data_IF_542053360244
#
_entry.id   IF_542053360244
#
_cell.length_a   1.000
_cell.length_b   1.000
_cell.length_c   1.000
_cell.angle_alpha   90.00
_cell.angle_beta   90.00
_cell.angle_gamma   90.00
#
_symmetry.space_group_name_H-M   'P 1'
#
loop_
_entity.id
_entity.type
_entity.pdbx_description
1 polymer ?
#
# COMPACT_ATOMS: atom_id res chain seq x y z
N UNK A 1 -25.00 -16.79 16.16
CA UNK A 1 -23.75 -17.41 15.46
C UNK A 1 -23.07 -16.73 14.53
N UNK A 2 -21.86 -16.42 14.92
CA UNK A 2 -20.60 -15.52 13.75
C UNK A 2 -20.18 -16.41 13.05
N UNK A 3 -20.57 -15.71 11.04
CA UNK A 3 -20.65 -15.92 9.92
C UNK A 3 -19.26 -16.68 10.26
N UNK A 4 -18.89 -17.97 9.53
CA UNK A 4 -17.34 -18.25 9.62
C UNK A 4 -16.67 -17.80 8.95
N UNK A 5 -16.97 -16.56 7.50
CA UNK A 5 -16.56 -15.71 6.99
C UNK A 5 -15.60 -14.71 7.53
N UNK A 6 -16.67 -14.46 8.22
CA UNK A 6 -16.24 -13.00 9.13
C UNK A 6 -15.11 -13.40 10.03
N UNK A 7 -15.07 -14.50 11.03
CA UNK A 7 -13.49 -14.54 11.45
C UNK A 7 -12.63 -15.00 10.33
N UNK A 8 -12.63 -15.50 9.40
CA UNK A 8 -11.68 -15.92 8.73
C UNK A 8 -10.95 -14.31 8.70
N UNK A 9 -11.55 -13.47 8.17
CA UNK A 9 -11.18 -11.92 7.89
C UNK A 9 -10.48 -11.52 9.02
N UNK A 10 -11.12 -11.16 10.19
CA UNK A 10 -10.98 -10.92 11.51
C UNK A 10 -9.24 -11.41 11.98
N UNK A 11 -9.41 -12.46 11.72
CA UNK A 11 -7.88 -13.34 11.90
C UNK A 11 -6.78 -12.97 10.71
N UNK A 12 -7.19 -13.13 9.93
CA UNK A 12 -6.22 -12.53 8.74
C UNK A 12 -5.99 -11.06 8.60
N UNK A 13 -7.00 -10.19 9.43
CA UNK A 13 -6.58 -9.27 9.65
C UNK A 13 -5.35 -8.66 10.74
N UNK A 14 -5.74 -9.53 12.21
CA UNK A 14 -4.77 -9.78 13.14
C UNK A 14 -3.61 -9.88 12.63
N UNK A 15 -3.40 -10.98 12.21
CA UNK A 15 -2.40 -11.82 12.00
C UNK A 15 -1.31 -10.89 10.95
N UNK A 16 -1.93 -9.90 9.88
CA UNK A 16 -1.02 -8.62 9.06
C UNK A 16 -0.92 -7.86 9.63
N UNK A 17 -1.70 -7.38 11.05
CA UNK A 17 -1.59 -6.56 12.05
C UNK A 17 -0.25 -6.85 12.79
N UNK A 18 -0.41 -8.02 13.79
CA UNK A 18 0.78 -8.18 14.61
C UNK A 18 2.28 -8.67 13.59
N UNK A 19 2.32 -9.11 12.26
CA UNK A 19 3.02 -8.79 11.16
C UNK A 19 3.44 -7.33 11.02
N UNK A 20 2.50 -6.11 10.89
CA UNK A 20 3.14 -4.83 10.98
C UNK A 20 3.91 -4.42 11.97
N UNK A 21 3.75 -4.73 13.19
CA UNK A 21 3.91 -4.73 14.67
C UNK A 21 5.59 -5.16 14.93
N UNK A 22 5.50 -6.40 14.69
CA UNK A 22 6.68 -6.80 14.72
C UNK A 22 7.71 -6.86 13.38
N UNK A 23 7.15 -6.33 12.44
CA UNK A 23 8.29 -5.61 11.57
C UNK A 23 8.76 -4.75 12.12
N UNK A 24 7.56 -3.25 12.14
CA UNK A 24 7.96 -2.30 13.05
C UNK A 24 8.62 -1.90 14.03
N UNK A 25 8.84 -3.08 15.00
CA UNK A 25 10.12 -3.18 16.11
C UNK A 25 11.24 -3.44 15.32
N UNK A 26 11.71 -4.35 14.45
CA UNK A 26 12.53 -4.52 13.97
C UNK A 26 13.17 -3.52 12.89
N UNK A 27 12.85 -2.86 12.58
CA UNK A 27 12.54 -1.41 11.67
C UNK A 27 13.44 -0.44 12.52
N UNK A 28 12.76 0.08 13.69
CA UNK A 28 13.04 0.59 15.22
C UNK A 28 14.35 0.28 15.51
N UNK A 29 15.31 -0.88 15.39
CA UNK A 29 16.47 -1.88 15.88
C UNK A 29 17.31 -1.57 15.19
N UNK A 30 17.09 -0.72 13.56
CA UNK A 30 18.01 -0.87 12.45
C UNK A 30 18.71 -1.81 11.86
N UNK A 31 17.96 -3.23 12.06
CA UNK A 31 18.23 -4.40 11.86
C UNK A 31 18.30 -5.02 9.93
N UNK A 32 17.10 -3.83 9.63
CA UNK A 32 17.02 -4.33 8.27
C UNK A 32 17.72 -3.12 7.33
N UNK A 33 18.56 -2.34 7.49
CA UNK A 33 19.28 -1.88 6.71
C UNK A 33 20.38 -1.67 6.14
N UNK A 34 20.74 -2.83 6.44
CA UNK A 34 22.03 -3.66 5.49
C UNK A 34 21.56 -4.33 4.19
N UNK A 35 20.12 -4.92 4.21
CA UNK A 35 19.17 -5.16 3.28
C UNK A 35 18.20 -4.26 2.71
N UNK A 36 17.67 -3.04 2.99
CA UNK A 36 17.23 -2.12 2.71
C UNK A 36 17.98 -1.76 1.75
N UNK A 37 19.41 -1.33 2.06
CA UNK A 37 20.56 -0.62 1.00
C UNK A 37 20.81 -1.21 0.15
N UNK A 38 20.97 -3.10 0.31
CA UNK A 38 21.27 -4.03 -1.22
C UNK A 38 20.13 -4.08 -1.58
N UNK A 39 19.12 -4.21 -1.26
CA UNK A 39 17.59 -3.99 -2.15
C UNK A 39 17.96 -3.02 -3.25
N UNK A 40 17.68 -1.54 -2.55
CA UNK A 40 17.96 -0.39 -3.12
C UNK A 40 18.73 -0.71 -4.57
N UNK A 41 19.89 -0.69 -4.43
CA UNK A 41 21.70 -0.89 -5.39
C UNK A 41 20.89 -1.85 -6.23
N UNK A 42 21.04 -3.44 -5.69
CA UNK A 42 20.45 -4.11 -6.46
C UNK A 42 19.20 -3.63 -7.99
N UNK A 43 18.05 -3.12 -7.25
CA UNK A 43 17.23 -2.96 -8.28
C UNK A 43 17.48 -1.47 -9.04
N UNK A 44 18.18 -0.33 -8.69
CA UNK A 44 18.69 0.46 -9.47
C UNK A 44 19.73 0.12 -10.22
N UNK A 45 20.33 -0.90 -10.37
CA UNK A 45 21.23 -1.21 -11.36
C UNK A 45 20.71 -2.24 -12.30
N UNK A 46 19.68 -3.61 -12.08
CA UNK A 46 19.35 -3.63 -12.89
C UNK A 46 17.98 -3.59 -14.00
N UNK A 47 17.57 -2.06 -13.41
CA UNK A 47 16.89 -1.44 -14.11
C UNK A 47 17.48 -0.15 -15.14
N UNK A 48 17.11 -0.50 -16.10
CA UNK A 48 17.42 1.03 -17.14
C UNK A 48 16.39 1.99 -17.10
N UNK A 49 16.79 3.15 -17.12
CA UNK A 49 16.60 4.67 -16.84
C UNK A 49 15.47 4.97 -17.49
N UNK A 50 15.71 4.10 -18.47
CA UNK A 50 14.07 4.52 -19.28
C UNK A 50 12.73 4.32 -18.84
N UNK A 51 12.72 3.27 -17.61
CA UNK A 51 11.56 2.85 -16.99
C UNK A 51 11.58 3.72 -15.71
N UNK A 52 12.64 5.34 -15.49
CA UNK A 52 11.82 5.91 -14.31
C UNK A 52 10.96 6.84 -14.64
N UNK A 53 10.33 7.57 -16.03
CA UNK A 53 9.23 7.91 -16.42
C UNK A 53 7.87 6.93 -16.00
N UNK A 54 7.83 5.85 -17.04
CA UNK A 54 6.43 5.28 -16.73
C UNK A 54 6.40 4.40 -15.29
N UNK A 55 7.70 4.33 -14.57
CA UNK A 55 7.02 4.02 -13.00
C UNK A 55 7.14 5.35 -12.19
N UNK A 56 7.28 6.42 -12.25
CA UNK A 56 6.66 7.67 -11.90
C UNK A 56 5.52 7.64 -12.34
N UNK A 57 5.01 7.77 -13.38
CA UNK A 57 3.28 7.80 -13.86
C UNK A 57 2.54 6.54 -13.23
N UNK A 58 3.30 5.56 -12.75
CA UNK A 58 2.62 4.09 -11.82
C UNK A 58 2.29 4.31 -10.61
N UNK A 59 3.14 5.26 -9.99
CA UNK A 59 2.81 5.37 -8.80
C UNK A 59 1.87 6.87 -8.37
N UNK A 60 1.40 7.53 -9.49
CA UNK A 60 0.01 8.29 -9.42
C UNK A 60 -1.00 7.24 -8.95
N UNK A 61 -1.36 6.41 -8.90
CA UNK A 61 -2.06 5.70 -8.94
C UNK A 61 -2.61 4.86 -7.65
N UNK A 62 -1.62 5.67 -7.36
CA UNK A 62 -1.26 4.53 -5.81
C UNK A 62 -1.13 6.19 -4.75
N UNK A 63 -1.48 7.55 -5.59
CA UNK A 63 -1.17 8.85 -4.73
C UNK A 63 -3.21 8.80 -4.12
N UNK A 64 -2.67 9.43 -2.63
CA UNK A 64 -3.75 8.89 -2.03
C UNK A 64 -5.03 9.87 -2.62
N UNK A 65 -4.82 10.99 -2.84
CA UNK A 65 -6.01 11.53 -4.11
C UNK A 65 -6.45 10.51 -5.20
N UNK A 66 -5.48 10.10 -5.86
CA UNK A 66 -6.68 8.85 -7.25
C UNK A 66 -7.20 8.14 -6.44
N UNK A 67 -6.71 7.48 -5.21
CA UNK A 67 -6.94 6.54 -4.47
C UNK A 67 -8.09 7.00 -4.10
N UNK A 68 -8.53 8.29 -3.19
CA UNK A 68 -10.05 8.42 -2.40
C UNK A 68 -10.56 8.49 -3.48
N UNK A 69 -10.53 9.32 -4.82
CA UNK A 69 -11.43 9.42 -6.12
C UNK A 69 -11.84 8.19 -6.61
N UNK A 70 -10.86 7.09 -6.49
CA UNK A 70 -11.34 5.25 -6.93
C UNK A 70 -12.24 5.12 -6.28
N UNK A 71 -12.34 5.26 -4.60
CA UNK A 71 -12.86 4.97 -3.37
C UNK A 71 -14.35 5.77 -3.53
N UNK A 72 -14.40 6.77 -3.74
CA UNK A 72 -15.28 7.47 -3.35
C UNK A 72 -16.54 7.09 -4.91
N UNK A 73 -15.74 6.67 -6.20
CA UNK A 73 -16.20 6.60 -7.39
C UNK A 73 -17.12 5.27 -6.89
N UNK A 74 -16.49 4.32 -6.25
CA UNK A 74 -17.03 2.97 -5.82
C UNK A 74 -17.98 3.26 -4.42
N UNK A 75 -17.88 3.85 -3.80
CA UNK A 75 -18.78 4.26 -3.12
C UNK A 75 -19.95 4.71 -3.72
N UNK A 76 -20.10 6.17 -4.67
CA UNK A 76 -21.26 6.38 -5.20
C UNK A 76 -22.20 5.17 -5.69
N UNK A 77 -21.79 4.24 -6.84
CA UNK A 77 -22.24 3.15 -7.19
C UNK A 77 -22.90 2.68 -6.42
N UNK A 78 -21.91 2.04 -5.55
CA UNK A 78 -22.80 1.47 -4.41
C UNK A 78 -23.96 1.67 -3.65
N UNK A 79 -24.00 3.22 -3.26
CA UNK A 79 -25.47 4.15 -2.71
C UNK A 79 -26.04 3.94 -3.63
N UNK A 80 -25.69 4.05 -5.11
CA UNK A 80 -26.59 4.25 -5.72
C UNK A 80 -27.60 2.43 -6.56
N UNK A 81 -26.58 1.69 -6.35
CA UNK A 81 -27.52 0.29 -6.23
C UNK A 81 -28.23 -0.21 -4.66
N UNK A 82 -28.33 0.47 -4.01
CA UNK A 82 -28.86 0.71 -2.54
C UNK A 82 -28.44 -0.21 -1.69
N UNK A 83 -27.00 -0.59 -1.85
CA UNK A 83 -25.46 -1.37 -0.94
C UNK A 83 -24.92 -0.33 0.04
N UNK A 84 -25.60 -0.98 1.38
CA UNK A 84 -25.29 0.56 2.20
C UNK A 84 -23.62 -0.63 3.55
N UNK A 85 -23.08 -0.60 2.53
CA UNK A 85 -21.41 -0.82 2.43
C UNK A 85 -21.04 0.19 3.02
N UNK A 86 -21.04 1.41 3.81
CA UNK A 86 -20.82 2.64 4.15
C UNK A 86 -19.26 2.29 4.93
N UNK A 87 -19.18 1.31 5.42
CA UNK A 87 -18.28 1.01 6.75
C UNK A 87 -16.96 0.88 5.91
N UNK A 88 -17.05 0.11 4.78
CA UNK A 88 -15.73 -0.33 4.09
C UNK A 88 -14.38 0.93 3.43
N UNK A 89 -15.04 2.13 3.02
CA UNK A 89 -14.78 3.41 3.21
C UNK A 89 -14.62 4.60 4.32
N UNK A 90 -15.22 3.67 5.59
CA UNK A 90 -14.92 4.58 6.70
C UNK A 90 -13.36 3.55 7.32
N UNK A 91 -13.26 2.87 6.99
CA UNK A 91 -12.28 1.72 7.37
C UNK A 91 -11.16 2.26 6.84
N UNK A 92 -10.76 2.47 5.11
CA UNK A 92 -9.62 2.90 4.69
C UNK A 92 -9.45 4.27 5.32
N UNK A 93 -10.11 5.15 6.26
CA UNK A 93 -10.22 6.08 6.79
C UNK A 93 -8.97 6.30 7.88
N UNK A 94 -8.77 4.89 7.85
CA UNK A 94 -7.88 4.10 9.22
C UNK A 94 -6.85 4.27 8.95
N UNK A 95 -6.18 3.58 7.45
CA UNK A 95 -5.02 4.17 7.14
C UNK A 95 -3.54 5.36 7.15
N UNK A 96 -4.72 6.08 6.85
CA UNK A 96 -3.70 7.81 7.30
C UNK A 96 -3.68 7.98 8.44
N UNK A 97 -4.15 7.90 10.25
CA UNK A 97 -3.76 7.84 10.88
C UNK A 97 -2.62 6.80 11.37
N UNK A 98 -2.98 5.50 10.70
CA UNK A 98 -1.77 4.41 11.47
C UNK A 98 -0.34 4.67 10.28
N UNK A 99 -0.65 5.29 9.29
CA UNK A 99 0.98 5.69 8.43
C UNK A 99 1.47 6.83 9.07
N UNK A 100 0.28 7.82 9.39
CA UNK A 100 1.15 9.16 10.33
C UNK A 100 1.99 8.47 11.74
N UNK A 101 0.94 7.88 12.39
CA UNK A 101 2.18 7.26 13.64
C UNK A 101 3.37 6.18 13.64
N UNK A 102 3.20 5.21 12.41
CA UNK A 102 4.14 4.65 11.97
C UNK A 102 5.37 5.82 11.77
N UNK A 103 5.19 7.16 11.00
CA UNK A 103 5.81 7.96 10.04
C UNK A 103 6.85 8.79 11.75
N UNK A 104 5.61 9.04 13.14
CA UNK A 104 6.30 9.55 13.87
C UNK A 104 7.04 8.48 15.36
N UNK A 105 6.31 7.17 15.20
CA UNK A 105 6.97 6.72 15.93
C UNK A 105 8.07 5.94 15.82
N UNK A 106 8.50 5.89 14.57
CA UNK A 106 9.27 4.43 14.24
C UNK A 106 10.64 6.01 13.58
N UNK A 107 11.35 5.41 14.17
CA UNK A 107 12.83 6.22 13.39
C UNK A 107 13.44 5.41 12.35
N UNK A 108 13.40 6.21 11.46
CA UNK A 108 13.64 4.91 9.53
C UNK A 108 13.21 6.48 8.76
N UNK A 109 15.19 6.69 8.57
CA UNK A 109 15.14 7.83 7.86
C UNK A 109 14.87 7.62 6.39
N UNK A 110 14.25 8.55 5.43
CA UNK A 110 14.04 8.45 4.06
C UNK A 110 15.31 8.07 3.14
N UNK A 111 15.47 7.26 2.18
CA UNK A 111 16.58 7.09 1.29
C UNK A 111 17.25 8.73 1.42
N UNK A 112 18.66 8.76 1.33
CA UNK A 112 19.60 9.58 0.52
C UNK A 112 18.93 10.05 -0.54
N UNK A 113 19.05 11.36 -0.84
CA UNK A 113 18.73 12.17 -2.13
C UNK A 113 19.53 11.57 -3.44
N UNK A 114 20.32 10.94 -3.44
CA UNK A 114 21.04 10.91 -4.66
C UNK A 114 20.48 9.34 -5.48
N UNK A 115 19.77 8.88 -4.54
CA UNK A 115 18.73 7.16 -5.10
C UNK A 115 17.98 7.90 -5.39
N UNK A 116 17.42 9.06 -5.41
CA UNK A 116 16.22 9.60 -5.88
C UNK A 116 16.12 9.58 -7.14
N UNK A 117 14.86 9.15 -8.03
CA UNK A 117 14.82 8.83 -9.48
C UNK A 117 13.65 8.97 -9.92
N UNK A 118 12.26 9.57 -9.17
CA UNK A 118 11.52 9.98 -9.55
C UNK A 118 11.65 11.71 -10.22
N UNK A 119 11.55 11.80 -11.51
CA UNK A 119 11.71 12.78 -12.53
C UNK A 119 10.38 13.95 -12.45
N UNK A 120 9.05 12.89 -11.89
CA UNK A 120 7.52 13.73 -12.10
C UNK A 120 7.76 14.65 -11.20
N UNK A 121 8.24 15.85 -11.26
CA UNK A 121 7.54 16.70 -10.36
C UNK A 121 6.44 17.48 -10.16
N UNK A 122 5.77 16.22 -10.24
CA UNK A 122 4.27 16.67 -9.76
C UNK A 122 4.06 16.51 -8.05
N UNK A 123 4.10 17.44 -7.31
CA UNK A 123 3.27 17.49 -6.19
C UNK A 123 1.89 17.82 -6.18
N UNK A 124 1.13 16.82 -5.27
CA UNK A 124 -0.05 17.01 -5.23
C UNK A 124 -0.08 17.51 -3.45
N UNK A 125 -1.82 17.28 -3.05
CA UNK A 125 -2.05 18.33 -2.01
C UNK A 125 -0.88 17.25 -0.67
N UNK A 126 -1.10 15.95 -1.07
CA UNK A 126 -0.75 14.79 0.00
C UNK A 126 1.08 15.26 -0.21
N UNK A 127 1.80 15.68 -0.54
CA UNK A 127 3.26 15.77 -1.12
C UNK A 127 3.27 17.05 0.20
N UNK A 128 2.74 16.98 0.55
CA UNK A 128 3.13 18.77 1.59
C UNK A 128 2.44 18.61 2.85
N UNK A 129 2.03 17.53 3.05
CA UNK A 129 1.01 17.20 4.21
C UNK A 129 1.43 16.16 4.90
N UNK A 130 2.42 15.37 4.52
CA UNK A 130 3.43 14.39 4.86
C UNK A 130 4.82 14.22 4.73
N UNK A 131 4.90 15.66 5.53
CA UNK A 131 6.65 16.01 5.32
C UNK A 131 7.66 15.75 6.66
N UNK A 132 7.24 14.44 6.58
CA UNK A 132 8.37 13.90 8.29
C UNK A 132 9.66 12.86 7.51
N UNK A 133 10.70 13.53 8.45
CA UNK A 133 11.81 13.08 7.87
C UNK A 133 12.01 10.95 8.33
N UNK A 134 11.08 10.71 8.47
CA UNK A 134 10.86 9.18 8.76
C UNK A 134 9.89 8.84 7.14
N UNK A 135 9.90 7.59 6.64
CA UNK A 135 9.90 7.20 5.60
C UNK A 135 9.30 6.12 5.67
N UNK A 136 8.94 4.99 6.79
CA UNK A 136 8.24 4.03 7.49
C UNK A 136 7.11 4.42 7.79
N UNK A 137 5.70 3.61 7.42
CA UNK A 137 5.30 2.60 6.28
C UNK A 137 5.02 3.44 4.64
N UNK A 138 5.65 2.47 4.25
CA UNK A 138 4.60 3.25 2.71
C UNK A 138 3.71 3.33 2.38
N UNK A 139 2.99 4.62 2.43
CA UNK A 139 1.58 4.65 2.46
C UNK A 139 0.97 4.54 0.79
N UNK A 140 1.56 4.36 0.16
CA UNK A 140 1.23 3.92 -1.28
C UNK A 140 1.54 2.73 -1.47
N UNK A 141 2.28 1.79 -0.92
CA UNK A 141 1.88 -0.08 -1.13
C UNK A 141 0.82 -0.17 -0.15
N UNK A 142 0.83 0.38 0.70
CA UNK A 142 -0.92 0.46 1.89
C UNK A 142 -1.95 0.54 1.76
N UNK A 143 -2.04 1.92 1.09
CA UNK A 143 -3.02 1.98 -0.10
C UNK A 143 -3.32 0.62 -1.52
N UNK A 144 -2.13 0.10 -1.95
CA UNK A 144 -2.46 -0.21 -3.10
C UNK A 144 -2.79 -1.95 -2.57
N UNK A 145 -2.19 -2.29 -1.56
CA UNK A 145 -2.22 -4.02 -0.78
C UNK A 145 -3.94 -3.62 0.32
N UNK A 146 -4.49 -2.49 0.19
CA UNK A 146 -6.08 -2.32 0.71
C UNK A 146 -6.88 -2.84 -0.70
N UNK A 147 -6.86 -1.63 -1.77
CA UNK A 147 -7.07 -2.16 -3.05
C UNK A 147 -7.12 -3.67 -3.54
N UNK A 148 -5.67 -4.16 -2.92
CA UNK A 148 -5.51 -5.18 -3.85
C UNK A 148 -6.77 -6.75 -3.32
N UNK A 149 -7.23 -6.14 -1.73
CA UNK A 149 -7.99 -7.30 -0.92
C UNK A 149 -9.61 -7.00 -1.65
N UNK A 150 -9.57 -5.58 -1.67
CA UNK A 150 -11.24 -4.96 -1.87
C UNK A 150 -11.27 -5.71 -3.43
N UNK A 151 -10.00 -5.51 -4.62
CA UNK A 151 -10.39 -6.20 -5.93
C UNK A 151 -10.38 -7.72 -6.12
N UNK A 152 -9.67 -8.37 -5.41
CA UNK A 152 -9.79 -9.64 -5.50
C UNK A 152 -11.39 -10.03 -4.97
N UNK A 153 -11.70 -9.29 -3.64
CA UNK A 153 -13.24 -10.03 -3.23
C UNK A 153 -14.15 -9.65 -4.31
N UNK A 154 -13.95 -8.79 -5.14
CA UNK A 154 -15.12 -8.29 -5.89
C UNK A 154 -15.07 -8.94 -7.47
N UNK A 155 -13.71 -9.56 -7.78
CA UNK A 155 -13.82 -10.59 -8.90
C UNK A 155 -13.45 -12.00 -9.08
N UNK A 156 -13.52 -12.53 -7.78
CA UNK A 156 -12.83 -13.87 -7.40
C UNK A 156 -14.62 -14.24 -7.70
N UNK A 157 -15.30 -13.63 -7.83
CA UNK A 157 -16.75 -14.15 -7.68
C UNK A 157 -17.20 -14.74 -9.27
N UNK A 158 -16.68 -13.88 -10.40
CA UNK A 158 -17.22 -14.38 -11.71
C UNK A 158 -16.29 -15.53 -12.79
N UNK A 159 -17.30 -16.43 -13.05
CA UNK A 159 -16.01 -17.38 -13.23
C UNK A 159 -15.11 -17.02 -14.66
N UNK A 160 -15.69 -16.15 -15.36
CA UNK A 160 -15.24 -16.68 -16.95
C UNK A 160 -14.24 -15.23 -16.76
N UNK A 161 -13.17 -14.72 -16.00
CA UNK A 161 -12.17 -13.92 -16.03
C UNK A 161 -11.68 -13.77 -15.21
N UNK A 162 -11.61 -14.74 -14.28
CA UNK A 162 -10.86 -14.89 -12.91
C UNK A 162 -9.21 -14.69 -13.26
N UNK A 163 -8.67 -15.64 -13.86
CA UNK A 163 -6.85 -15.62 -14.19
C UNK A 163 -6.51 -14.32 -14.84
N UNK A 164 -6.87 -13.76 -15.35
CA UNK A 164 -6.85 -12.33 -16.10
C UNK A 164 -6.40 -11.43 -15.01
N UNK A 165 -7.97 -11.13 -14.33
CA UNK A 165 -7.85 -10.30 -13.40
C UNK A 165 -7.16 -10.74 -12.15
N UNK A 166 -6.77 -11.89 -11.80
CA UNK A 166 -5.25 -12.16 -10.43
C UNK A 166 -4.28 -12.00 -10.98
N UNK A 167 -3.56 -11.88 -12.39
CA UNK A 167 -2.22 -11.41 -13.14
C UNK A 167 -2.64 -10.14 -13.19
N UNK A 168 -3.56 -8.99 -13.62
CA UNK A 168 -3.53 -8.04 -13.66
C UNK A 168 -3.43 -7.13 -12.40
N UNK A 169 -4.17 -7.77 -11.04
CA UNK A 169 -3.68 -7.37 -9.80
C UNK A 169 -2.59 -7.51 -9.47
N UNK A 170 -1.40 -8.88 -9.75
CA UNK A 170 -0.36 -9.25 -9.25
C UNK A 170 0.49 -8.55 -9.88
N UNK A 171 0.71 -8.33 -11.14
CA UNK A 171 1.66 -7.35 -11.76
C UNK A 171 1.34 -6.06 -11.52
N UNK A 172 0.14 -5.54 -11.39
CA UNK A 172 0.01 -4.00 -10.16
C UNK A 172 1.00 -3.79 -9.42
N UNK A 173 0.08 -4.75 -8.30
CA UNK A 173 1.22 -5.20 -6.73
C UNK A 173 2.20 -4.97 -6.68
N UNK A 174 2.97 -6.34 -7.68
CA UNK A 174 4.54 -6.39 -8.11
C UNK A 174 5.18 -5.19 -8.57
N UNK A 175 4.82 -4.32 -9.59
CA UNK A 175 5.43 -3.02 -10.00
C UNK A 175 5.15 -1.88 -8.70
N UNK A 176 4.00 -1.85 -8.38
CA UNK A 176 4.16 -0.51 -7.37
C UNK A 176 5.29 -0.96 -5.95
N UNK A 177 5.09 -2.33 -5.72
CA UNK A 177 6.48 -3.11 -4.88
C UNK A 177 7.70 -2.10 -5.46
N UNK A 178 8.05 -2.48 -6.80
CA UNK A 178 8.89 -2.37 -7.46
C UNK A 178 9.18 -1.09 -7.41
N UNK A 179 8.28 -0.06 -7.90
CA UNK A 179 8.68 1.19 -7.86
C UNK A 179 9.32 2.39 -6.97
N UNK A 180 8.46 1.62 -5.60
CA UNK A 180 9.09 2.53 -4.49
C UNK A 180 10.24 2.04 -4.35
N UNK A 181 10.83 0.83 -4.25
CA UNK A 181 12.01 0.76 -3.72
C UNK A 181 13.04 1.44 -5.07
N UNK A 182 12.70 1.15 -6.24
CA UNK A 182 14.00 1.57 -7.49
C UNK A 182 13.94 2.97 -7.69
N UNK A 183 12.86 3.89 -7.38
CA UNK A 183 12.59 4.85 -7.83
C UNK A 183 13.58 6.07 -6.26
N UNK A 184 13.72 5.41 -5.42
CA UNK A 184 14.79 5.81 -3.96
C UNK A 184 13.55 6.44 -3.26
N UNK A 185 11.96 6.26 -2.76
CA UNK A 185 11.44 6.62 -2.44
C UNK A 185 11.03 6.34 -1.39
N UNK A 186 11.65 4.82 -1.24
CA UNK A 186 11.03 3.94 0.17
C UNK A 186 12.46 2.96 0.26
N UNK A 187 12.84 2.73 1.57
CA UNK A 187 13.41 1.24 1.96
C UNK A 187 12.50 0.16 1.49
N UNK A 188 13.14 -0.74 1.51
CA UNK A 188 12.45 -2.38 1.21
C UNK A 188 10.85 -2.69 2.40
N UNK A 189 11.89 -2.34 3.43
CA UNK A 189 11.04 -2.84 5.03
C UNK A 189 9.93 -1.85 4.90
N UNK A 190 10.25 -0.41 4.70
CA UNK A 190 8.76 0.40 4.47
C UNK A 190 7.49 -0.08 3.67
N UNK A 191 8.01 -0.41 2.56
CA UNK A 191 7.19 -0.86 1.52
C UNK A 191 6.93 -2.57 1.88
N UNK A 192 7.47 -3.59 2.90
CA UNK A 192 6.66 -5.02 3.40
C UNK A 192 5.75 -4.07 4.41
N UNK A 193 6.21 -2.91 5.16
CA UNK A 193 5.27 -2.37 6.47
C UNK A 193 4.02 -2.17 5.74
N UNK A 194 4.28 -1.13 4.47
CA UNK A 194 3.01 -1.10 3.68
C UNK A 194 1.97 -2.10 3.34
N UNK A 195 2.68 -3.17 3.35
CA UNK A 195 1.74 -4.26 2.58
C UNK A 195 1.08 -4.81 3.58
N UNK A 196 1.76 -5.28 4.79
CA UNK A 196 1.08 -5.73 5.74
C UNK A 196 -0.13 -4.78 6.58
N UNK A 197 0.65 -3.61 6.73
CA UNK A 197 -0.76 -2.45 7.20
C UNK A 197 -2.15 -2.45 5.86
N UNK A 198 -1.68 -2.43 4.96
CA UNK A 198 -3.16 -2.48 3.96
C UNK A 198 -3.54 -3.55 3.91
N UNK A 199 -3.03 -5.15 3.66
CA UNK A 199 -3.88 -6.57 4.15
C UNK A 199 -4.75 -6.11 5.08
N UNK A 200 -3.66 -5.74 6.07
CA UNK A 200 -4.74 -5.48 7.64
C UNK A 200 -5.95 -5.34 7.71
N UNK A 201 -6.05 -3.74 7.13
CA UNK A 201 -7.01 -3.09 7.10
C UNK A 201 -8.29 -3.34 5.96
N UNK A 202 -7.23 -3.44 5.01
CA UNK A 202 -8.49 -4.47 3.62
C UNK A 202 -8.72 -5.50 4.40
N UNK A 203 -8.65 -6.16 4.90
CA UNK A 203 -9.23 -7.74 5.95
C UNK A 203 -10.05 -7.30 6.51
N UNK A 204 -10.08 -6.15 7.63
CA UNK A 204 -10.80 -5.79 8.54
C UNK A 204 -11.64 -5.13 7.83
N UNK A 205 -11.92 -4.50 6.49
CA UNK A 205 -13.39 -3.79 6.09
C UNK A 205 -13.95 -5.05 5.63
N UNK A 206 -13.40 -6.25 4.95
CA UNK A 206 -14.36 -6.70 4.18
C UNK A 206 -14.68 -7.88 5.75
N UNK A 207 -14.47 -8.08 6.92
CA UNK A 207 -14.89 -8.28 8.08
C UNK A 207 -16.44 -7.56 8.27
N UNK A 208 -17.16 -6.25 7.41
CA UNK A 208 -18.62 -5.74 7.80
C UNK A 208 -18.80 -5.25 6.00
N UNK A 209 -18.16 -5.75 5.35
CA UNK A 209 -18.96 -6.22 3.82
C UNK A 209 -19.39 -7.27 3.41
#
# INVERSE_FOLDING_TARGET
MSNPKRIYYLTASLLFFLSFVFLSLIVHRDLFRNFDYRSMVMLQKLTPEKLDLPFALLTLLASSEVTLFLLLSVFMYLVFRRKHLFLGIFIYMLMYPLELLGKLLIYHPKPPLFFFKNILNLHLPSSYIIQTNYSFPSGHMARTAFLTVILLRLFCGKKSSKLAAYLAIFVIFTAMFYTRIYLGEHWFSDVTGGIFLGFSVGFFSLAFL
#
